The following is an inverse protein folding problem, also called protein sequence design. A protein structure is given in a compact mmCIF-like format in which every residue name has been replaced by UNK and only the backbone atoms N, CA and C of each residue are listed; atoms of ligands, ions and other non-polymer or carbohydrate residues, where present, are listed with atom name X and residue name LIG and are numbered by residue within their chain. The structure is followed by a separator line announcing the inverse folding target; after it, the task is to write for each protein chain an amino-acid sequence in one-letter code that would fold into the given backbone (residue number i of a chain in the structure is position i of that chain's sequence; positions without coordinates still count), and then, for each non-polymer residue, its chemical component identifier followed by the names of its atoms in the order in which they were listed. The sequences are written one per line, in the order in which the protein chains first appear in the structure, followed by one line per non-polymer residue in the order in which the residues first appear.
data_IF_597651694825
#
_entry.id   IF_597651694825
#
_cell.length_a   1.000
_cell.length_b   1.000
_cell.length_c   1.000
_cell.angle_alpha   90.00
_cell.angle_beta   90.00
_cell.angle_gamma   90.00
#
_symmetry.space_group_name_H-M   'P 1'
#
loop_
_entity.id
_entity.type
_entity.pdbx_description
1 polymer ?
#
# COMPACT_ATOMS: atom_id res chain seq x y z
N UNK A 1 4.17 11.85 -1.60
CA UNK A 1 3.49 12.96 -1.99
C UNK A 1 2.17 12.41 -2.36
N UNK A 2 1.15 11.56 -3.04
CA UNK A 2 0.26 10.89 -3.09
C UNK A 2 0.05 10.13 -1.73
N UNK A 3 0.63 9.73 -0.71
CA UNK A 3 0.29 9.02 0.36
C UNK A 3 -0.29 9.44 1.29
N UNK A 4 0.37 10.97 1.60
CA UNK A 4 -0.09 12.57 2.56
C UNK A 4 -1.38 12.69 1.66
N UNK A 5 -1.85 13.08 0.73
CA UNK A 5 -2.32 13.98 -0.15
C UNK A 5 -3.79 12.78 -0.07
N UNK A 6 -4.33 11.40 -0.31
CA UNK A 6 -4.69 10.79 -0.15
C UNK A 6 -5.39 10.74 1.59
N UNK A 7 -4.40 11.14 2.28
CA UNK A 7 -4.91 10.74 3.99
C UNK A 7 -5.57 11.76 4.53
N UNK A 8 -4.85 12.83 3.96
CA UNK A 8 -5.72 14.46 3.96
C UNK A 8 -6.89 14.50 3.26
N UNK A 9 -7.39 13.83 1.99
CA UNK A 9 -8.89 13.66 1.48
C UNK A 9 -9.14 13.07 2.15
N UNK A 10 -8.96 11.57 2.98
CA UNK A 10 -10.11 11.04 3.96
C UNK A 10 -10.40 11.90 5.30
N UNK A 11 -9.33 12.35 5.60
CA UNK A 11 -9.84 13.22 6.64
C UNK A 11 -10.74 14.17 6.65
N UNK A 12 -10.65 14.93 5.62
CA UNK A 12 -11.40 16.26 4.81
C UNK A 12 -12.80 15.69 4.97
N UNK A 13 -13.04 14.51 3.94
CA UNK A 13 -14.28 14.19 3.49
C UNK A 13 -14.90 13.60 4.78
N UNK A 14 -15.00 13.29 5.51
CA UNK A 14 -15.20 12.82 7.18
C UNK A 14 -15.30 13.28 8.08
N UNK A 15 -14.75 14.42 8.03
CA UNK A 15 -14.36 15.95 9.20
C UNK A 15 -15.94 15.94 9.66
N UNK A 16 -16.97 15.65 9.57
CA UNK A 16 -18.21 15.78 10.49
C UNK A 16 -18.13 14.60 11.57
N UNK A 17 -17.71 13.37 10.78
CA UNK A 17 -17.51 11.99 11.72
C UNK A 17 -16.49 11.97 12.95
N UNK A 18 -15.42 12.88 12.56
CA UNK A 18 -14.55 12.98 13.09
C UNK A 18 -15.21 13.94 14.54
N UNK A 19 -15.43 15.17 14.03
CA UNK A 19 -16.12 15.93 15.07
C UNK A 19 -16.73 15.03 16.21
N UNK A 20 -18.11 14.59 15.52
CA UNK A 20 -18.86 13.69 16.61
C UNK A 20 -18.74 12.65 16.58
N UNK A 21 -18.24 12.15 17.74
CA UNK A 21 -17.54 10.66 18.37
C UNK A 21 -18.77 9.63 19.07
N UNK A 22 -19.86 10.31 18.47
CA UNK A 22 -20.84 9.27 19.23
C UNK A 22 -21.20 8.21 18.10
N UNK A 23 -20.81 8.18 16.82
CA UNK A 23 -20.93 7.47 15.91
C UNK A 23 -19.81 6.44 15.75
N UNK A 24 -19.59 5.47 16.54
CA UNK A 24 -18.46 4.75 16.85
C UNK A 24 -18.19 3.64 15.84
N UNK A 25 -19.40 3.29 14.48
CA UNK A 25 -19.23 2.94 13.73
C UNK A 25 -18.58 3.22 12.60
N UNK A 26 -18.75 4.64 12.36
CA UNK A 26 -18.48 5.33 10.99
C UNK A 26 -17.02 5.89 11.16
N UNK A 27 -16.86 5.92 12.59
CA UNK A 27 -15.10 6.24 12.72
C UNK A 27 -14.10 5.01 12.87
N UNK A 28 -14.82 3.86 12.81
CA UNK A 28 -13.90 2.52 13.11
C UNK A 28 -13.54 1.88 11.20
N UNK A 29 -14.61 2.65 10.36
CA UNK A 29 -14.67 2.71 8.92
C UNK A 29 -13.63 3.88 8.60
N UNK A 30 -14.05 5.02 8.90
CA UNK A 30 -12.59 6.14 8.83
C UNK A 30 -11.52 5.52 9.19
N UNK A 31 -11.14 4.77 10.30
CA UNK A 31 -9.95 4.30 10.95
C UNK A 31 -9.42 3.06 9.71
N UNK A 32 -10.16 2.80 9.33
CA UNK A 32 -10.08 1.35 8.40
C UNK A 32 -9.85 2.15 6.50
N UNK A 33 -10.14 3.21 6.31
CA UNK A 33 -9.58 3.29 5.15
C UNK A 33 -8.52 4.22 5.22
N UNK A 34 -8.13 5.14 6.59
CA UNK A 34 -6.72 4.79 7.22
C UNK A 34 -5.44 4.66 7.01
N UNK A 35 -6.37 3.30 7.31
CA UNK A 35 -5.10 1.66 8.04
C UNK A 35 -4.88 1.67 6.34
N UNK A 36 -5.58 1.60 5.10
CA UNK A 36 -5.54 1.09 4.10
C UNK A 36 -4.28 1.96 3.34
N UNK A 37 -5.02 3.58 3.78
CA UNK A 37 -4.05 4.55 2.81
C UNK A 37 -2.61 4.49 3.33
N UNK A 38 -2.52 4.29 4.77
CA UNK A 38 -0.85 3.64 5.39
C UNK A 38 -0.04 2.59 4.70
N UNK A 39 -1.12 1.92 4.43
CA UNK A 39 -0.26 0.23 3.56
C UNK A 39 0.06 0.48 2.03
N UNK A 40 -0.81 0.98 1.16
CA UNK A 40 -0.40 1.55 -0.28
C UNK A 40 -1.71 2.46 -0.57
N UNK A 41 -1.87 3.67 -1.00
CA UNK A 41 -2.72 4.54 -1.91
C UNK A 41 -3.68 3.93 -2.78
N UNK A 42 -2.96 2.96 -4.02
CA UNK A 42 -4.45 2.12 -4.31
C UNK A 42 -4.88 1.40 -3.45
N UNK A 43 -4.69 0.90 -2.07
CA UNK A 43 -6.27 0.55 -1.57
C UNK A 43 -7.31 1.18 -1.59
N UNK A 44 -6.94 2.62 -1.79
CA UNK A 44 -8.20 3.71 -1.18
C UNK A 44 -8.62 4.28 -2.16
N UNK A 45 -7.61 4.65 -3.11
CA UNK A 45 -8.04 5.40 -4.75
C UNK A 45 -8.07 3.98 -5.65
N UNK A 46 -9.28 3.59 -6.54
CA UNK A 46 -9.31 2.97 -7.47
C UNK A 46 -9.22 3.04 -8.98
N UNK A 47 -8.08 3.94 -8.64
CA UNK A 47 -6.92 5.10 -10.01
C UNK A 47 -6.54 3.38 -10.25
N UNK A 48 -6.58 2.97 -11.16
CA UNK A 48 -5.87 1.94 -11.78
C UNK A 48 -4.74 2.87 -12.46
N UNK A 49 -3.66 2.52 -12.20
CA UNK A 49 -2.58 3.22 -13.20
C UNK A 49 -2.89 2.85 -14.78
N UNK A 50 -3.34 3.47 -15.65
CA UNK A 50 -3.62 3.09 -17.27
C UNK A 50 -2.67 2.12 -17.66
N UNK A 51 -2.79 1.94 -19.18
CA UNK A 51 -2.19 0.38 -19.36
C UNK A 51 -1.07 1.21 -20.17
N UNK A 52 0.27 0.87 -18.69
CA UNK A 52 1.31 1.88 -18.64
C UNK A 52 2.52 0.39 -18.88
N UNK A 53 3.30 0.34 -19.35
CA UNK A 53 4.79 -0.35 -19.63
C UNK A 53 4.89 -1.28 -18.26
N UNK A 54 5.94 -2.18 -18.04
CA UNK A 54 6.11 -3.10 -16.68
C UNK A 54 7.22 -2.04 -15.57
N UNK A 55 8.03 -1.67 -16.55
CA UNK A 55 9.36 -0.45 -15.63
C UNK A 55 7.90 0.54 -15.27
N UNK A 56 7.35 1.39 -15.81
CA UNK A 56 6.45 2.80 -15.29
C UNK A 56 5.79 2.10 -14.13
N UNK A 57 5.19 0.98 -14.36
CA UNK A 57 3.86 0.87 -13.60
C UNK A 57 4.43 0.45 -12.57
N UNK A 58 6.45 -0.71 -12.27
CA UNK A 58 7.10 -0.64 -11.02
C UNK A 58 7.32 0.15 -10.60
N UNK A 59 7.88 1.55 -11.56
CA UNK A 59 7.99 2.57 -10.55
C UNK A 59 6.79 3.53 -10.33
N UNK A 60 5.74 3.49 -10.72
CA UNK A 60 4.42 3.82 -9.88
C UNK A 60 4.39 3.51 -8.42
N UNK A 61 3.91 1.98 -8.62
CA UNK A 61 4.05 1.30 -7.28
C UNK A 61 5.11 1.14 -6.57
N UNK A 62 6.15 1.71 -6.57
CA UNK A 62 7.35 1.75 -5.30
C UNK A 62 6.95 2.98 -5.08
N UNK A 63 7.28 4.29 -5.92
CA UNK A 63 6.49 5.73 -5.52
C UNK A 63 5.73 6.02 -4.60
N UNK A 64 4.50 5.34 -4.87
CA UNK A 64 3.34 5.83 -4.66
C UNK A 64 3.42 5.56 -2.68
N UNK A 65 3.70 4.44 -2.27
CA UNK A 65 4.02 3.57 -0.94
C UNK A 65 5.54 3.89 -0.09
N UNK A 66 5.32 4.51 0.88
CA UNK A 66 6.65 4.46 1.60
C UNK A 66 7.31 3.44 2.09
N UNK A 67 6.55 2.34 2.19
CA UNK A 67 6.67 0.82 2.67
C UNK A 67 7.24 0.43 1.70
N UNK A 68 7.01 0.52 0.69
CA UNK A 68 7.33 0.31 -0.86
C UNK A 68 8.64 0.05 -1.16
N UNK A 69 9.09 1.61 -0.92
CA UNK A 69 10.38 1.98 -1.19
C UNK A 69 11.80 1.69 0.11
N UNK A 70 10.96 1.46 1.06
CA UNK A 70 11.87 0.65 1.72
C UNK A 70 11.97 -0.65 1.47
N UNK A 71 10.74 -1.23 1.49
CA UNK A 71 11.27 -2.24 1.15
C UNK A 71 12.09 -3.31 -0.34
N UNK A 72 11.83 -2.35 -0.96
CA UNK A 72 12.46 -2.12 -2.15
C UNK A 72 14.08 -2.18 -2.49
N UNK A 73 14.57 -0.99 -1.36
CA UNK A 73 15.75 -0.95 -1.14
C UNK A 73 16.76 -2.37 -0.05
N UNK A 74 15.82 -3.06 0.56
CA UNK A 74 16.11 -3.92 1.52
C UNK A 74 16.27 -5.99 1.03
N UNK A 75 14.81 -5.56 0.08
CA UNK A 75 14.86 -6.96 -0.44
C UNK A 75 16.24 -7.50 -1.54
N UNK A 76 16.93 -6.58 -2.02
CA UNK A 76 17.97 -6.76 -3.08
C UNK A 76 19.32 -7.19 -2.06
N UNK A 77 19.52 -6.91 -0.82
CA UNK A 77 20.58 -6.40 -0.25
C UNK A 77 20.29 -7.89 0.74
N UNK A 78 19.20 -7.95 1.12
CA UNK A 78 18.71 -9.63 1.93
C UNK A 78 19.14 -11.14 1.07
N UNK A 79 18.23 -10.53 -0.38
CA UNK A 79 19.19 -11.51 -1.35
C UNK A 79 20.49 -11.99 -1.47
N UNK A 80 21.18 -10.80 -1.99
CA UNK A 80 22.44 -11.05 -2.05
C UNK A 80 22.99 -11.45 -0.78
N UNK A 81 22.43 -11.49 0.15
CA UNK A 81 23.18 -12.25 1.75
C UNK A 81 22.35 -13.55 1.49
N UNK A 82 21.77 -14.06 0.66
CA UNK A 82 20.98 -15.59 0.37
C UNK A 82 20.06 -15.59 1.82
N UNK A 83 19.67 -14.72 2.59
CA UNK A 83 18.60 -14.54 3.58
C UNK A 83 16.90 -14.89 2.80
N UNK A 84 16.49 -15.76 2.93
CA UNK A 84 14.50 -16.13 2.96
C UNK A 84 13.86 -14.80 3.58
N UNK A 85 13.23 -14.40 3.10
CA UNK A 85 12.19 -13.52 3.67
C UNK A 85 10.50 -13.80 3.87
N UNK A 86 10.18 -13.06 4.98
CA UNK A 86 8.40 -13.69 5.42
C UNK A 86 8.15 -12.76 5.33
N UNK A 87 7.20 -12.12 4.78
CA UNK A 87 6.35 -11.32 4.77
C UNK A 87 4.64 -11.40 5.07
N UNK A 88 4.33 -10.25 6.18
CA UNK A 88 2.65 -10.65 6.64
C UNK A 88 2.14 -9.47 6.73
N UNK A 89 0.94 -9.82 6.58
CA UNK A 89 -0.43 -8.33 5.87
C UNK A 89 -1.12 -8.87 6.91
N UNK A 90 -2.05 -7.89 7.41
CA UNK A 90 -3.43 -8.17 7.95
C UNK A 90 -4.70 -8.08 6.90
N UNK A 91 -4.16 -7.38 5.33
CA UNK A 91 -4.80 -6.76 4.20
C UNK A 91 -4.20 -7.86 3.46
N UNK A 92 -5.19 -8.78 2.76
CA UNK A 92 -5.38 -9.51 1.69
C UNK A 92 -5.11 -8.94 0.29
N UNK A 93 -5.53 -7.59 0.21
CA UNK A 93 -5.32 -6.60 -0.86
C UNK A 93 -3.61 -6.06 -1.20
N UNK A 94 -3.27 -6.08 0.28
CA UNK A 94 -2.10 -5.57 0.47
C UNK A 94 -0.82 -6.46 -0.15
N UNK A 95 -1.15 -7.41 -0.11
CA UNK A 95 -0.51 -8.98 -0.65
C UNK A 95 -0.84 -9.15 -2.10
N UNK A 96 -1.63 -8.54 -2.58
CA UNK A 96 -1.76 -8.41 -4.01
C UNK A 96 -0.52 -7.47 -4.28
N UNK A 97 -0.66 -6.38 -3.74
CA UNK A 97 -0.35 -5.16 -4.48
C UNK A 97 1.61 -5.81 -4.43
N UNK A 98 2.30 -6.02 -3.09
CA UNK A 98 3.26 -7.12 -3.16
C UNK A 98 3.34 -8.62 -3.80
N UNK A 99 2.45 -8.76 -4.07
CA UNK A 99 2.37 -9.92 -5.76
C UNK A 99 3.15 -9.23 -6.96
N UNK A 100 2.48 -8.12 -7.40
CA UNK A 100 2.50 -7.61 -8.35
C UNK A 100 4.12 -6.88 -8.72
N UNK A 101 4.24 -6.54 -7.27
CA UNK A 101 6.16 -5.83 -7.35
C UNK A 101 7.42 -6.57 -7.32
N UNK A 102 6.73 -8.10 -6.76
CA UNK A 102 7.76 -8.85 -6.82
C UNK A 102 7.67 -9.81 -7.80
N UNK A 103 6.38 -10.07 -8.63
CA UNK A 103 6.42 -10.32 -10.21
C UNK A 103 7.42 -9.36 -11.20
N UNK A 104 6.80 -8.26 -11.43
CA UNK A 104 7.75 -6.78 -11.79
C UNK A 104 9.58 -7.24 -11.63
N UNK A 105 9.65 -7.43 -10.05
CA UNK A 105 11.39 -7.17 -9.73
C UNK A 105 11.61 -8.84 -10.15
N UNK A 106 11.11 -9.28 -10.43
CA UNK A 106 11.31 -10.99 -10.74
C UNK A 106 11.91 -11.97 -9.73
N UNK A 107 11.30 -11.76 -8.41
CA UNK A 107 11.53 -12.40 -7.25
C UNK A 107 11.07 -13.37 -7.23
N UNK A 108 11.05 -14.66 -6.75
CA UNK A 108 10.90 -15.97 -6.53
C UNK A 108 9.49 -15.74 -5.26
N UNK A 109 8.81 -16.20 -5.46
CA UNK A 109 7.64 -15.72 -3.73
C UNK A 109 6.61 -17.25 -3.94
N UNK A 110 5.88 -17.04 -2.93
CA UNK A 110 4.78 -18.29 -2.37
C UNK A 110 4.04 -17.70 -1.67
N UNK A 111 2.47 -17.56 -1.67
CA UNK A 111 1.84 -16.87 -0.95
C UNK A 111 0.15 -18.17 -0.40
N UNK A 112 0.43 -17.85 0.56
CA UNK A 112 -0.70 -18.91 1.61
C UNK A 112 -1.70 -18.10 1.78
#
# INVERSE_FOLDING_TARGET
KLQRDCYMAILTKQYSVLRDASASTELRNVLMELRKCCNHPYLVSDTEPADLGPEQRLRMLINSSGKLQLLDRMLPRLKAQGRRVLLFSQMTMLLDIVEEYLHLRQFKYERI
#
